data_IF_994786093910
#
_entry.id   IF_994786093910
#
_cell.length_a   1.000
_cell.length_b   1.000
_cell.length_c   1.000
_cell.angle_alpha   90.00
_cell.angle_beta   90.00
_cell.angle_gamma   90.00
#
_symmetry.space_group_name_H-M   'P 1'
#
loop_
_entity.id
_entity.type
_entity.pdbx_description
1 polymer ?
#
# COMPACT_ATOMS: atom_id res chain seq x y z
N UNK A 1 -33.58 4.00 -21.70
CA UNK A 1 -32.39 3.78 -20.82
C UNK A 1 -31.39 4.29 -21.67
N UNK A 2 -30.55 5.47 -22.08
CA UNK A 2 -29.44 5.55 -22.30
C UNK A 2 -28.06 5.64 -21.08
N UNK A 3 -27.89 4.40 -21.26
CA UNK A 3 -25.88 5.03 -20.57
C UNK A 3 -24.96 5.24 -21.16
N UNK A 4 -24.97 6.62 -20.69
CA UNK A 4 -23.54 7.27 -20.42
C UNK A 4 -22.60 7.27 -19.82
N UNK A 5 -21.44 6.19 -21.10
CA UNK A 5 -20.77 5.94 -20.91
C UNK A 5 -19.48 7.62 -21.30
N UNK A 6 -19.18 7.51 -19.62
CA UNK A 6 -18.07 8.66 -19.54
C UNK A 6 -16.67 8.30 -19.28
N UNK A 7 -16.07 8.73 -20.19
CA UNK A 7 -14.82 8.10 -20.86
C UNK A 7 -13.82 9.37 -19.78
N UNK A 8 -13.80 8.84 -18.53
CA UNK A 8 -12.40 9.75 -17.69
C UNK A 8 -10.99 9.37 -17.84
N UNK A 9 -10.27 10.60 -19.28
CA UNK A 9 -9.14 9.85 -19.14
C UNK A 9 -8.12 11.30 -18.49
N UNK A 10 -7.53 10.36 -17.51
CA UNK A 10 -6.56 10.73 -16.43
C UNK A 10 -5.26 11.64 -16.88
N UNK A 11 -5.19 12.47 -17.03
CA UNK A 11 -3.83 12.89 -17.97
C UNK A 11 -3.05 13.13 -16.15
N UNK A 12 -1.89 12.27 -16.06
CA UNK A 12 -0.74 12.09 -14.88
C UNK A 12 0.03 13.02 -15.56
N UNK A 13 0.63 14.57 -15.31
CA UNK A 13 1.59 15.43 -15.16
C UNK A 13 3.26 14.53 -14.53
N UNK A 14 3.92 14.33 -15.29
CA UNK A 14 5.50 13.77 -14.71
C UNK A 14 6.25 14.72 -13.80
N UNK A 15 6.49 13.75 -12.68
CA UNK A 15 7.34 14.73 -12.18
C UNK A 15 9.22 13.84 -12.53
N UNK A 16 9.59 14.76 -13.47
CA UNK A 16 10.84 14.27 -14.24
C UNK A 16 11.74 14.67 -13.10
N UNK A 17 12.53 14.58 -11.86
CA UNK A 17 13.37 14.39 -11.37
C UNK A 17 14.68 14.02 -11.96
N UNK A 18 15.94 14.93 -12.33
CA UNK A 18 16.69 14.62 -13.20
C UNK A 18 18.01 13.48 -12.70
N UNK A 19 18.02 12.60 -13.69
CA UNK A 19 19.40 11.48 -13.28
C UNK A 19 20.42 11.83 -14.35
N UNK A 20 21.74 11.78 -13.53
CA UNK A 20 23.00 11.93 -13.61
C UNK A 20 23.67 11.15 -14.82
N UNK A 21 23.91 12.21 -15.89
CA UNK A 21 25.04 11.41 -16.64
C UNK A 21 25.81 10.18 -16.63
N UNK A 22 26.23 9.15 -17.14
CA UNK A 22 26.61 8.23 -17.17
C UNK A 22 28.38 8.35 -18.45
N UNK A 23 28.97 8.42 -17.65
CA UNK A 23 30.47 8.68 -18.28
C UNK A 23 30.52 7.55 -19.52
N UNK A 24 31.18 7.86 -20.40
CA UNK A 24 31.60 6.91 -21.71
C UNK A 24 33.08 6.13 -20.66
N UNK A 25 33.25 4.68 -21.31
CA UNK A 25 34.45 4.09 -20.99
C UNK A 25 35.74 4.52 -22.05
N UNK A 26 36.93 4.96 -21.91
CA UNK A 26 38.12 4.82 -22.29
C UNK A 26 38.68 3.73 -23.03
N UNK A 27 38.81 3.38 -24.40
CA UNK A 27 39.91 2.63 -24.90
C UNK A 27 40.87 1.97 -24.26
N UNK A 28 40.99 1.21 -23.62
CA UNK A 28 42.74 0.41 -23.87
C UNK A 28 42.80 -0.33 -24.28
N UNK A 29 43.55 -0.35 -24.95
CA UNK A 29 44.63 -1.56 -25.69
C UNK A 29 45.35 -2.36 -24.61
N UNK A 30 45.55 -3.30 -24.54
CA UNK A 30 46.79 -4.09 -24.07
C UNK A 30 46.51 -5.71 -24.18
N UNK A 31 47.59 -6.37 -24.93
CA UNK A 31 47.35 -7.62 -24.98
C UNK A 31 47.73 -8.56 -23.89
N UNK A 32 47.09 -9.44 -23.54
CA UNK A 32 47.31 -10.66 -22.07
C UNK A 32 46.80 -12.01 -22.66
N UNK A 33 47.82 -12.75 -22.94
CA UNK A 33 48.09 -13.79 -22.70
C UNK A 33 46.64 -14.76 -21.93
N UNK A 34 45.67 -15.38 -23.41
CA UNK A 34 45.00 -16.18 -22.22
C UNK A 34 45.07 -17.47 -21.32
N UNK A 35 45.34 -17.34 -20.13
CA UNK A 35 44.55 -18.64 -19.69
C UNK A 35 43.36 -19.09 -19.97
N UNK A 36 43.00 -20.62 -20.05
CA UNK A 36 42.39 -21.19 -20.13
C UNK A 36 41.14 -20.98 -19.16
N UNK A 37 39.50 -20.68 -19.75
CA UNK A 37 38.93 -19.79 -18.73
C UNK A 37 38.18 -21.33 -17.88
N UNK A 38 38.43 -20.98 -16.57
CA UNK A 38 38.06 -21.38 -15.30
C UNK A 38 36.63 -21.33 -15.50
N UNK A 39 36.27 -23.28 -15.88
CA UNK A 39 34.94 -23.21 -15.92
C UNK A 39 34.26 -23.12 -14.47
N UNK A 40 33.61 -22.10 -14.25
CA UNK A 40 32.83 -21.45 -13.54
C UNK A 40 32.37 -22.93 -12.72
N UNK A 41 32.16 -23.21 -11.43
CA UNK A 41 31.24 -24.24 -11.26
C UNK A 41 29.67 -23.89 -11.36
N UNK A 42 28.87 -24.58 -12.00
CA UNK A 42 27.52 -24.40 -12.33
C UNK A 42 26.89 -23.65 -11.36
N UNK A 43 26.36 -22.64 -11.68
CA UNK A 43 25.28 -21.64 -10.33
C UNK A 43 24.27 -22.10 -9.70
N UNK A 44 24.06 -22.77 -8.73
CA UNK A 44 22.97 -23.39 -7.64
C UNK A 44 21.91 -23.77 -8.34
N UNK A 45 21.33 -24.51 -8.59
CA UNK A 45 19.45 -24.57 -9.37
C UNK A 45 18.71 -23.89 -8.61
N UNK A 46 18.45 -22.82 -9.36
CA UNK A 46 16.84 -21.92 -9.21
C UNK A 46 16.19 -23.06 -8.09
N UNK A 47 15.26 -23.09 -7.05
CA UNK A 47 14.96 -23.71 -5.91
C UNK A 47 13.94 -22.78 -6.26
N UNK A 48 12.87 -22.58 -6.67
CA UNK A 48 11.32 -21.91 -6.99
C UNK A 48 10.81 -21.74 -5.33
N UNK A 49 9.71 -21.44 -5.24
CA UNK A 49 9.09 -21.36 -3.99
C UNK A 49 7.86 -20.36 -3.43
N UNK A 50 6.76 -20.86 -2.59
CA UNK A 50 5.49 -20.23 -2.33
C UNK A 50 5.20 -19.80 -0.73
N UNK A 51 4.30 -18.50 -0.85
CA UNK A 51 4.17 -18.37 0.19
C UNK A 51 2.85 -17.40 0.22
N UNK A 52 2.06 -17.60 1.38
CA UNK A 52 0.59 -17.80 1.94
C UNK A 52 0.50 -17.05 3.53
N UNK A 53 -0.10 -15.95 3.78
CA UNK A 53 -0.59 -16.14 4.94
C UNK A 53 -1.66 -17.67 5.51
N UNK A 54 -1.46 -17.82 6.92
CA UNK A 54 -1.94 -19.14 7.41
C UNK A 54 -3.45 -19.20 7.50
N UNK A 55 -3.95 -17.49 7.23
CA UNK A 55 -5.50 -17.54 6.44
C UNK A 55 -5.64 -16.40 5.77
N UNK A 56 -6.58 -16.42 4.85
CA UNK A 56 -7.10 -15.82 3.72
C UNK A 56 -8.76 -15.06 3.83
N UNK A 57 -8.97 -13.40 3.84
CA UNK A 57 -9.89 -13.10 3.99
C UNK A 57 -11.02 -13.27 2.62
N UNK A 58 -12.05 -14.13 2.68
CA UNK A 58 -12.86 -14.08 1.72
C UNK A 58 -14.14 -13.37 1.58
N UNK A 59 -15.03 -12.81 1.34
CA UNK A 59 -16.72 -12.77 1.05
C UNK A 59 -17.08 -13.80 0.81
N UNK A 60 -18.26 -14.03 1.11
CA UNK A 60 -19.46 -14.90 0.46
C UNK A 60 -20.14 -14.65 -0.78
N UNK A 61 -20.68 -15.30 -1.07
CA UNK A 61 -21.27 -14.92 -2.50
C UNK A 61 -21.06 -13.94 -3.23
N UNK A 62 -19.33 -14.13 -3.36
CA UNK A 62 -18.81 -13.08 -4.59
C UNK A 62 -17.45 -13.66 -4.97
N UNK A 63 -17.24 -13.67 -6.26
CA UNK A 63 -15.77 -14.10 -6.29
C UNK A 63 -14.35 -13.62 -5.88
N UNK A 64 -13.88 -14.46 -5.35
CA UNK A 64 -12.78 -14.13 -4.67
C UNK A 64 -11.19 -14.76 -5.55
N UNK A 65 -10.74 -13.90 -6.29
CA UNK A 65 -9.44 -14.50 -7.20
C UNK A 65 -8.15 -14.12 -6.06
N UNK A 66 -7.78 -15.93 -6.33
CA UNK A 66 -6.04 -16.05 -5.70
C UNK A 66 -5.33 -15.88 -7.06
N UNK A 67 -4.57 -14.85 -7.26
CA UNK A 67 -3.34 -15.29 -8.58
C UNK A 67 -2.23 -15.37 -8.04
N UNK A 68 -2.12 -16.11 -9.01
CA UNK A 68 -0.33 -17.44 -9.20
C UNK A 68 0.33 -16.90 -8.69
N UNK A 69 0.36 -15.74 -9.87
CA UNK A 69 1.86 -14.60 -9.55
C UNK A 69 2.42 -14.07 -8.39
N UNK A 70 1.38 -13.70 -7.40
CA UNK A 70 2.03 -13.01 -6.39
C UNK A 70 2.76 -14.23 -5.18
N UNK A 71 2.00 -14.96 -5.37
CA UNK A 71 2.31 -16.56 -4.74
C UNK A 71 3.98 -16.97 -4.79
N UNK A 72 4.09 -16.90 -6.15
CA UNK A 72 5.26 -17.43 -6.55
C UNK A 72 6.55 -16.40 -6.50
N UNK A 73 7.84 -16.61 -5.87
CA UNK A 73 8.67 -16.68 -6.12
C UNK A 73 9.70 -15.89 -7.44
N UNK A 74 9.40 -16.86 -7.77
CA UNK A 74 9.52 -16.49 -9.53
C UNK A 74 8.65 -17.23 -10.42
N UNK A 75 7.74 -16.53 -11.39
CA UNK A 75 7.00 -16.65 -12.77
C UNK A 75 7.65 -16.81 -13.67
N UNK A 76 7.81 -17.98 -14.23
CA UNK A 76 8.61 -17.76 -16.18
C UNK A 76 10.34 -17.78 -15.84
N UNK A 77 10.94 -18.00 -16.27
CA UNK A 77 10.25 -19.27 -17.27
C UNK A 77 10.40 -20.74 -17.15
N UNK A 78 10.19 -20.46 -15.61
CA UNK A 78 10.60 -22.25 -14.76
C UNK A 78 9.23 -23.13 -15.75
N UNK A 79 9.29 -24.41 -15.76
CA UNK A 79 8.14 -25.37 -15.53
C UNK A 79 7.32 -25.19 -14.23
N UNK A 80 7.84 -24.67 -13.40
CA UNK A 80 7.50 -24.94 -11.44
C UNK A 80 5.88 -24.31 -12.64
N UNK A 81 4.57 -24.75 -11.31
CA UNK A 81 3.25 -24.71 -11.46
C UNK A 81 2.63 -24.74 -10.41
N UNK A 82 1.65 -23.70 -9.90
CA UNK A 82 0.89 -23.86 -8.49
C UNK A 82 -0.54 -24.31 -8.91
N UNK A 83 -0.71 -25.23 -7.59
CA UNK A 83 -2.01 -26.20 -8.06
C UNK A 83 -2.85 -25.41 -6.96
N UNK A 84 -4.04 -25.20 -7.43
CA UNK A 84 -4.95 -25.21 -6.00
C UNK A 84 -6.06 -26.18 -6.32
N UNK A 85 -6.60 -26.67 -4.89
CA UNK A 85 -7.60 -27.36 -4.46
C UNK A 85 -8.19 -27.19 -3.02
N UNK A 86 -9.66 -27.49 -2.75
CA UNK A 86 -10.40 -27.17 -1.86
C UNK A 86 -11.08 -28.97 -1.41
N UNK A 87 -11.01 -28.71 -0.39
CA UNK A 87 -11.87 -29.78 0.20
C UNK A 87 -13.21 -30.05 0.17
N UNK A 88 -13.90 -28.53 0.63
CA UNK A 88 -15.37 -28.86 0.26
C UNK A 88 -15.68 -28.36 -1.08
N UNK A 89 -16.64 -29.62 -0.91
CA UNK A 89 -17.10 -29.80 -2.27
C UNK A 89 -18.10 -28.65 -2.70
N UNK A 90 -18.52 -27.97 -1.44
CA UNK A 90 -19.69 -27.21 -2.02
C UNK A 90 -19.28 -25.46 -2.10
N UNK A 91 -17.80 -25.42 -2.24
CA UNK A 91 -16.98 -24.25 -2.61
C UNK A 91 -16.77 -24.36 -4.06
N UNK A 92 -17.24 -23.43 -4.81
CA UNK A 92 -17.29 -23.44 -6.04
C UNK A 92 -16.16 -23.35 -6.55
N UNK A 93 -14.26 -23.69 -7.42
CA UNK A 93 -13.83 -23.07 -7.49
C UNK A 93 -13.29 -23.14 -9.18
N UNK A 94 -13.06 -21.99 -9.54
CA UNK A 94 -12.52 -22.20 -10.94
C UNK A 94 -11.69 -21.99 -10.84
N UNK A 95 -10.43 -22.78 -11.69
CA UNK A 95 -9.39 -22.75 -11.65
C UNK A 95 -8.65 -22.22 -13.35
N UNK A 96 -7.64 -21.67 -13.65
CA UNK A 96 -7.22 -20.72 -14.86
C UNK A 96 -5.92 -21.03 -14.35
N UNK A 97 -4.84 -21.20 -15.78
CA UNK A 97 -3.61 -21.25 -15.60
C UNK A 97 -2.76 -20.51 -14.60
N UNK A 98 -3.28 -18.96 -14.33
CA UNK A 98 -3.17 -17.85 -13.35
C UNK A 98 -3.66 -17.39 -12.31
N UNK A 99 -4.84 -18.28 -12.47
CA UNK A 99 -5.73 -17.38 -11.42
C UNK A 99 -6.73 -18.64 -10.48
N UNK A 100 -7.51 -18.82 -9.60
CA UNK A 100 -8.30 -19.39 -8.63
C UNK A 100 -9.34 -18.79 -8.06
N UNK A 101 -10.88 -18.62 -8.98
CA UNK A 101 -11.41 -18.09 -8.61
C UNK A 101 -12.43 -18.89 -7.48
N UNK A 102 -12.64 -18.45 -6.29
CA UNK A 102 -13.17 -19.24 -5.42
C UNK A 102 -14.59 -18.29 -5.05
N UNK A 103 -15.97 -18.88 -5.72
CA UNK A 103 -17.20 -17.67 -5.27
C UNK A 103 -18.04 -18.56 -4.05
N UNK A 104 -18.05 -19.18 -3.68
CA UNK A 104 -19.06 -19.70 -2.34
C UNK A 104 -18.08 -20.48 -0.96
N UNK A 105 -16.97 -19.58 -0.78
CA UNK A 105 -16.52 -19.80 0.64
C UNK A 105 -17.06 -19.69 1.92
N UNK A 106 -16.93 -20.81 2.70
CA UNK A 106 -17.49 -20.98 3.93
C UNK A 106 -16.21 -20.68 4.74
N UNK A 107 -16.59 -20.29 5.90
CA UNK A 107 -15.53 -19.91 6.95
C UNK A 107 -14.93 -21.36 7.60
N UNK A 108 -13.39 -21.25 7.68
CA UNK A 108 -12.70 -22.32 8.15
C UNK A 108 -12.67 -23.35 6.96
N UNK A 109 -13.34 -23.32 5.53
CA UNK A 109 -12.46 -23.99 4.82
C UNK A 109 -10.99 -23.85 4.40
N UNK A 110 -10.36 -24.67 3.88
CA UNK A 110 -9.14 -24.53 3.09
C UNK A 110 -9.03 -24.84 1.88
N UNK A 111 -8.16 -23.94 1.77
CA UNK A 111 -7.26 -23.93 0.29
C UNK A 111 -5.83 -24.64 0.46
N UNK A 112 -5.82 -25.74 -0.33
CA UNK A 112 -4.68 -26.99 -0.74
C UNK A 112 -4.03 -25.85 -2.01
N UNK A 113 -2.80 -25.37 -1.69
CA UNK A 113 -1.87 -24.61 -2.28
C UNK A 113 -0.89 -25.20 -2.63
N UNK A 114 -0.46 -26.28 -3.79
CA UNK A 114 0.91 -26.89 -4.24
C UNK A 114 2.13 -26.50 -4.89
N UNK A 115 2.99 -26.06 -4.56
CA UNK A 115 4.06 -25.70 -5.99
C UNK A 115 4.57 -26.96 -6.24
N UNK A 116 4.18 -27.25 -7.42
CA UNK A 116 4.65 -28.42 -8.28
C UNK A 116 5.83 -28.15 -9.48
N UNK A 117 7.00 -28.72 -9.23
CA UNK A 117 8.00 -28.99 -10.00
C UNK A 117 7.32 -29.98 -11.52
N UNK A 118 7.56 -28.85 -12.57
CA UNK A 118 6.88 -29.17 -13.65
C UNK A 118 7.39 -30.63 -14.93
N UNK A 119 9.10 -30.23 -14.82
CA UNK A 119 9.36 -31.80 -15.33
C UNK A 119 9.52 -33.23 -14.83
N UNK A 120 9.42 -33.33 -13.24
CA UNK A 120 9.04 -33.99 -12.29
C UNK A 120 7.88 -34.59 -12.22
N UNK A 121 6.64 -33.43 -12.32
CA UNK A 121 5.36 -33.62 -11.47
C UNK A 121 5.59 -33.71 -9.87
N UNK A 122 6.56 -33.31 -9.55
CA UNK A 122 6.65 -33.44 -8.13
C UNK A 122 5.71 -32.68 -7.03
N UNK A 123 5.49 -32.35 -5.91
CA UNK A 123 5.32 -31.39 -5.48
C UNK A 123 6.73 -31.19 -4.74
N UNK A 124 6.74 -29.76 -4.71
CA UNK A 124 7.93 -29.29 -3.90
C UNK A 124 7.49 -28.41 -2.43
N UNK A 125 6.64 -28.07 -2.48
CA UNK A 125 6.05 -27.36 -1.21
C UNK A 125 4.33 -27.06 -1.63
N UNK A 126 3.75 -27.50 -0.11
CA UNK A 126 2.48 -27.61 0.05
C UNK A 126 2.13 -26.54 1.32
N UNK A 127 1.16 -25.59 0.83
CA UNK A 127 0.34 -24.47 1.66
C UNK A 127 -0.87 -25.05 1.80
N UNK A 128 -1.53 -24.33 3.59
CA UNK A 128 -3.15 -25.08 3.23
C UNK A 128 -3.36 -23.52 4.69
N UNK A 129 -3.98 -22.33 3.74
CA UNK A 129 -4.43 -21.41 4.50
C UNK A 129 -5.73 -21.56 4.58
N UNK A 130 -6.08 -21.41 5.49
CA UNK A 130 -7.53 -21.34 6.46
C UNK A 130 -8.57 -19.81 5.78
N UNK A 131 -9.44 -20.37 4.99
CA UNK A 131 -10.51 -18.99 4.58
C UNK A 131 -11.28 -18.85 6.11
N UNK A 132 -11.45 -17.15 6.07
CA UNK A 132 -11.86 -16.33 6.87
C UNK A 132 -12.99 -15.47 6.00
N UNK A 133 -14.40 -16.33 6.37
CA UNK A 133 -15.25 -15.54 5.31
C UNK A 133 -16.05 -14.79 5.98
N UNK A 134 -16.16 -13.39 5.25
CA UNK A 134 -16.76 -11.96 5.96
C UNK A 134 -18.61 -12.39 4.82
N UNK A 135 -19.82 -12.06 5.59
CA UNK A 135 -20.47 -11.93 5.26
C UNK A 135 -20.83 -10.74 3.81
N UNK A 136 -21.26 -10.61 3.41
CA UNK A 136 -20.92 -9.82 1.82
C UNK A 136 -22.30 -9.06 2.34
N UNK A 137 -22.63 -7.86 2.36
CA UNK A 137 -23.50 -6.93 2.40
C UNK A 137 -24.46 -7.02 3.90
N UNK A 138 -23.80 -7.40 4.62
CA UNK A 138 -24.51 -7.33 6.28
C UNK A 138 -23.71 -6.43 7.17
N UNK A 139 -24.87 -5.69 7.56
CA UNK A 139 -24.65 -4.87 8.89
C UNK A 139 -25.68 -3.75 8.95
N UNK A 140 -26.18 -3.66 10.28
CA UNK A 140 -26.73 -2.49 10.01
C UNK A 140 -26.37 -0.94 11.18
N UNK A 141 -24.43 -1.48 11.41
CA UNK A 141 -24.11 -0.47 11.92
C UNK A 141 -23.19 0.69 11.01
N UNK A 142 -22.83 1.51 11.84
CA UNK A 142 -21.73 2.17 10.97
C UNK A 142 -20.30 1.86 11.34
N UNK A 143 -19.35 1.73 10.30
CA UNK A 143 -17.75 1.11 10.27
C UNK A 143 -17.27 2.18 9.50
N UNK A 144 -16.24 2.19 10.62
CA UNK A 144 -15.10 3.30 10.65
C UNK A 144 -14.02 2.97 10.86
N UNK A 145 -12.95 3.11 9.35
CA UNK A 145 -11.77 2.33 8.55
C UNK A 145 -10.91 3.80 8.11
N UNK A 146 -9.57 3.63 8.22
CA UNK A 146 -8.84 4.14 8.10
C UNK A 146 -7.75 3.70 7.29
N UNK A 147 -7.25 3.99 6.22
CA UNK A 147 -5.99 3.15 5.14
C UNK A 147 -4.56 4.14 5.80
N UNK A 148 -4.26 3.97 5.84
CA UNK A 148 -2.23 4.64 6.39
C UNK A 148 -1.84 3.64 4.33
N UNK A 149 -1.12 5.25 3.69
CA UNK A 149 -0.84 4.16 2.49
C UNK A 149 0.01 4.94 1.28
N UNK A 150 0.52 4.75 0.45
CA UNK A 150 1.30 5.28 -0.31
C UNK A 150 0.13 5.29 -1.69
N UNK A 151 0.65 5.36 -2.97
CA UNK A 151 0.21 5.80 -4.22
C UNK A 151 -1.44 5.37 -4.65
N UNK A 152 -0.83 4.10 -4.17
CA UNK A 152 -2.47 3.37 -4.23
C UNK A 152 -3.77 3.89 -3.42
N UNK A 153 -3.11 3.81 -1.77
CA UNK A 153 -4.45 4.32 -0.76
C UNK A 153 -5.13 5.86 -1.62
N UNK A 154 -3.78 6.62 -1.53
CA UNK A 154 -4.12 7.78 -2.25
C UNK A 154 -4.57 7.91 -3.38
N UNK A 155 -4.14 7.10 -4.59
CA UNK A 155 -5.30 6.69 -5.98
C UNK A 155 -6.51 6.20 -5.66
N UNK A 156 -7.21 6.09 -4.46
CA UNK A 156 -8.29 5.39 -3.76
C UNK A 156 -8.57 3.76 -4.86
N UNK A 157 -7.62 3.24 -4.76
CA UNK A 157 -8.02 2.00 -5.73
C UNK A 157 -8.41 0.93 -5.22
N UNK A 158 -8.55 1.12 -3.46
CA UNK A 158 -9.63 -0.06 -2.47
C UNK A 158 -10.72 0.29 -2.47
N UNK A 159 -10.91 1.60 -2.79
CA UNK A 159 -12.79 2.60 -2.74
C UNK A 159 -13.63 1.53 -3.05
N UNK A 160 -13.56 0.61 -4.38
CA UNK A 160 -14.47 0.42 -5.40
C UNK A 160 -14.83 -1.04 -4.65
N UNK A 161 -14.54 -1.76 -4.03
CA UNK A 161 -14.52 -2.96 -3.18
C UNK A 161 -15.23 -2.07 -1.64
N UNK A 162 -14.89 -1.35 -0.75
CA UNK A 162 -15.00 -0.81 0.45
C UNK A 162 -16.14 -0.24 0.51
N UNK A 163 -16.39 1.05 -0.80
CA UNK A 163 -17.64 2.26 -0.79
C UNK A 163 -18.52 2.24 -1.98
N UNK A 164 -18.00 1.72 -2.90
CA UNK A 164 -18.82 2.05 -3.95
C UNK A 164 -19.72 0.65 -4.25
N UNK A 165 -19.30 -0.68 -4.24
CA UNK A 165 -19.99 -2.31 -4.28
C UNK A 165 -21.07 -2.34 -3.33
N UNK A 166 -21.34 -1.73 -2.03
CA UNK A 166 -21.86 -1.93 -0.95
C UNK A 166 -21.50 -3.21 -0.40
N UNK A 167 -20.16 -3.74 -0.73
CA UNK A 167 -20.08 -5.34 0.48
C UNK A 167 -19.71 -4.85 1.72
N UNK A 168 -19.89 -3.67 1.91
CA UNK A 168 -19.76 -3.06 3.22
C UNK A 168 -20.69 -1.99 3.75
N UNK A 169 -21.89 -2.22 4.05
CA UNK A 169 -22.82 -1.54 4.46
C UNK A 169 -22.59 -0.49 4.88
N UNK A 170 -22.62 0.57 5.10
CA UNK A 170 -22.39 1.94 5.74
C UNK A 170 -21.11 1.62 6.63
N UNK A 171 -20.08 1.83 5.72
CA UNK A 171 -18.70 2.31 5.95
C UNK A 171 -18.71 3.81 5.89
N UNK A 172 -17.66 4.12 6.61
CA UNK A 172 -17.22 5.39 6.71
C UNK A 172 -15.82 5.61 6.48
N UNK A 173 -15.06 5.93 5.74
CA UNK A 173 -13.31 5.69 5.46
C UNK A 173 -12.96 6.72 6.14
N UNK A 174 -12.12 7.14 6.81
CA UNK A 174 -11.84 8.13 7.96
C UNK A 174 -10.38 8.62 7.43
N UNK A 175 -9.70 10.20 7.84
CA UNK A 175 -8.20 10.59 7.70
C UNK A 175 -8.47 11.99 7.42
N UNK A 176 -7.19 12.52 6.69
CA UNK A 176 -7.12 13.61 6.73
C UNK A 176 -7.49 14.20 5.06
N UNK A 177 -7.58 13.27 4.33
CA UNK A 177 -7.22 13.59 2.95
C UNK A 177 -9.12 12.92 2.53
N UNK A 178 -9.20 14.09 2.18
CA UNK A 178 -11.14 13.99 1.77
C UNK A 178 -11.46 13.82 -0.39
N UNK A 179 -12.20 12.91 -0.49
CA UNK A 179 -12.85 12.71 -1.29
C UNK A 179 -13.40 13.89 -1.74
N UNK A 180 -14.19 14.12 -3.05
CA UNK A 180 -15.60 14.72 -3.09
C UNK A 180 -16.61 14.10 -2.75
N UNK A 181 -16.54 13.16 -2.49
CA UNK A 181 -18.39 12.26 -2.02
C UNK A 181 -18.12 12.17 -0.08
N UNK A 182 -17.07 12.90 0.69
CA UNK A 182 -16.88 12.99 1.83
C UNK A 182 -16.30 11.87 2.97
N UNK A 183 -15.96 10.84 1.94
CA UNK A 183 -14.83 9.70 2.15
C UNK A 183 -13.76 10.23 2.31
N UNK A 184 -12.31 9.68 3.14
CA UNK A 184 -10.98 10.28 3.22
C UNK A 184 -10.13 8.67 3.51
N UNK A 185 -9.28 9.26 3.54
CA UNK A 185 -7.78 8.58 3.48
C UNK A 185 -6.49 9.21 4.22
N UNK A 186 -5.46 8.37 4.49
CA UNK A 186 -4.16 8.37 4.73
C UNK A 186 -3.09 8.44 3.98
N UNK A 187 -3.56 7.72 2.25
CA UNK A 187 -1.92 7.67 1.64
C UNK A 187 -1.58 9.14 0.78
N UNK A 188 -0.23 8.90 0.80
CA UNK A 188 0.39 9.75 0.23
C UNK A 188 1.37 9.24 -0.77
N UNK A 189 1.51 9.20 -2.03
CA UNK A 189 1.95 9.12 -3.15
C UNK A 189 3.77 9.27 -3.13
N UNK A 190 3.95 8.10 -2.99
CA UNK A 190 5.32 7.64 -3.24
C UNK A 190 6.21 7.44 -1.52
N UNK A 191 5.36 7.21 -0.75
CA UNK A 191 5.65 7.49 0.71
C UNK A 191 6.06 6.19 0.87
N UNK A 192 7.03 5.86 1.66
CA UNK A 192 7.48 4.38 2.94
C UNK A 192 6.90 4.93 3.84
N UNK A 193 7.07 3.93 4.93
CA UNK A 193 6.42 3.87 6.06
C UNK A 193 7.42 4.76 7.32
N UNK A 194 8.67 4.81 6.79
CA UNK A 194 9.68 5.73 7.55
C UNK A 194 9.08 7.69 7.63
N UNK A 195 8.28 7.44 6.29
CA UNK A 195 8.20 8.93 5.54
C UNK A 195 7.05 9.76 6.58
N UNK A 196 5.86 8.33 7.89
CA UNK A 196 5.28 8.53 8.17
C UNK A 196 5.67 9.05 9.95
N UNK A 197 7.05 8.61 9.43
CA UNK A 197 8.19 9.43 11.17
C UNK A 197 9.06 9.67 10.78
N UNK A 198 8.92 11.19 9.68
CA UNK A 198 8.97 11.86 9.37
C UNK A 198 8.95 13.67 10.71
N UNK A 199 10.09 13.30 11.27
CA UNK A 199 9.19 15.28 12.09
C UNK A 199 8.89 16.66 11.36
N UNK A 200 8.26 17.00 10.50
CA UNK A 200 8.04 18.07 10.48
C UNK A 200 8.42 19.67 10.90
N UNK A 201 9.74 19.44 10.06
CA UNK A 201 11.09 20.85 10.48
C UNK A 201 10.65 21.95 9.98
N UNK A 202 9.53 21.29 8.58
CA UNK A 202 8.96 22.97 8.09
C UNK A 202 7.82 22.62 7.33
N UNK A 203 6.90 23.44 7.33
CA UNK A 203 5.52 23.23 6.74
C UNK A 203 6.12 22.75 4.84
N UNK A 204 5.74 22.07 4.47
CA UNK A 204 5.93 21.11 3.49
C UNK A 204 4.54 20.19 2.75
N UNK A 205 4.83 19.51 1.79
CA UNK A 205 3.36 19.05 1.09
C UNK A 205 3.27 17.39 1.77
N UNK A 206 4.56 17.61 3.09
CA UNK A 206 4.71 16.30 3.39
C UNK A 206 3.80 15.72 4.70
N UNK A 207 3.18 16.57 5.30
CA UNK A 207 2.46 16.96 6.73
C UNK A 207 1.71 15.56 6.74
N UNK A 208 1.54 15.06 7.76
CA UNK A 208 1.05 13.59 7.85
C UNK A 208 0.30 13.87 9.28
N UNK A 209 0.65 14.87 10.35
CA UNK A 209 0.20 14.75 11.48
C UNK A 209 0.40 13.61 12.44
N UNK A 210 1.10 12.78 12.48
CA UNK A 210 1.00 11.41 13.14
C UNK A 210 2.09 11.25 14.34
N UNK A 211 3.00 12.68 13.50
CA UNK A 211 4.40 12.85 14.56
C UNK A 211 4.09 13.90 15.73
N UNK A 212 4.45 13.75 16.87
CA UNK A 212 3.75 14.68 17.96
C UNK A 212 4.94 15.11 18.77
N UNK A 213 5.29 15.86 19.27
CA UNK A 213 6.41 16.85 20.08
C UNK A 213 5.82 16.35 21.88
N UNK A 214 7.24 15.71 22.43
CA UNK A 214 6.47 14.83 23.66
C UNK A 214 6.03 16.12 24.87
N UNK A 215 5.21 15.51 25.47
CA UNK A 215 5.20 16.73 26.34
C UNK A 215 3.95 18.23 25.59
N UNK A 216 3.75 18.37 24.62
CA UNK A 216 3.26 19.38 24.07
C UNK A 216 1.53 18.95 24.40
N UNK A 217 0.96 19.91 24.62
CA UNK A 217 -0.78 20.47 24.64
C UNK A 217 -0.95 20.14 23.04
N UNK A 218 -0.80 20.78 22.50
CA UNK A 218 -1.23 20.89 21.00
C UNK A 218 0.01 21.95 20.30
N UNK A 219 0.22 21.53 19.27
CA UNK A 219 1.52 22.03 18.00
C UNK A 219 1.11 22.52 17.06
N UNK A 220 1.80 22.76 16.20
CA UNK A 220 1.48 23.07 14.82
C UNK A 220 1.61 24.82 14.57
N UNK A 221 1.19 25.28 13.26
CA UNK A 221 0.69 26.72 13.23
C UNK A 221 -0.48 26.72 12.37
N UNK A 222 -0.85 27.58 11.05
CA UNK A 222 -1.78 27.75 10.08
C UNK A 222 -0.82 27.23 8.83
N UNK A 223 0.07 27.48 8.89
CA UNK A 223 1.05 27.10 7.47
C UNK A 223 1.11 25.59 7.55
N UNK A 224 1.05 24.87 8.50
CA UNK A 224 1.39 23.11 8.51
C UNK A 224 -0.01 22.80 8.37
N UNK A 225 -1.50 23.38 8.98
CA UNK A 225 -2.47 23.52 8.53
C UNK A 225 -3.33 23.67 7.53
N UNK A 226 -2.53 24.15 6.70
CA UNK A 226 -2.84 24.83 5.17
C UNK A 226 -2.03 23.85 4.26
N UNK A 227 -1.26 23.41 4.91
CA UNK A 227 -0.25 22.80 3.39
C UNK A 227 -1.20 21.57 3.40
N UNK A 228 -1.43 20.59 4.45
CA UNK A 228 -2.53 19.33 4.18
C UNK A 228 -3.01 19.65 3.25
N UNK A 229 -3.61 21.07 3.49
CA UNK A 229 -4.66 21.83 1.55
C UNK A 229 -4.19 22.03 0.76
N UNK A 230 -3.27 22.07 0.44
CA UNK A 230 -1.94 23.12 -0.59
C UNK A 230 -1.97 21.68 -1.63
N UNK A 231 -1.61 20.62 -1.27
CA UNK A 231 -1.03 19.49 -1.73
C UNK A 231 -2.00 19.31 -3.14
N UNK A 232 -3.25 20.28 -3.44
CA UNK A 232 -4.20 19.45 -4.45
C UNK A 232 -4.46 20.51 -5.64
N UNK A 233 -4.02 21.72 -5.18
CA UNK A 233 -4.81 23.09 -5.87
C UNK A 233 -4.05 23.97 -6.92
N UNK A 234 -2.06 23.47 -6.74
CA UNK A 234 -1.13 24.21 -7.58
C UNK A 234 -0.85 23.17 -9.18
N UNK A 235 -1.21 21.87 -9.06
CA UNK A 235 -0.63 21.59 -9.62
C UNK A 235 -1.43 20.84 -11.00
N UNK A 236 -2.84 21.16 -10.86
CA UNK A 236 -3.77 20.68 -11.80
C UNK A 236 -4.20 20.99 -12.87
N UNK A 237 -4.36 20.50 -14.25
CA UNK A 237 -4.72 21.22 -15.22
C UNK A 237 -6.19 22.09 -15.48
N UNK A 238 -6.06 23.23 -16.03
CA UNK A 238 -7.12 23.76 -15.85
C UNK A 238 -8.71 22.78 -16.38
N UNK A 239 -9.83 22.89 -15.61
CA UNK A 239 -11.10 22.09 -15.93
C UNK A 239 -10.89 20.35 -15.27
N UNK A 240 -9.40 20.50 -14.27
CA UNK A 240 -10.08 19.22 -13.18
C UNK A 240 -10.36 19.65 -12.07
N UNK A 241 -11.47 19.07 -11.71
CA UNK A 241 -11.99 19.55 -10.16
C UNK A 241 -11.05 19.14 -8.96
N UNK A 242 -10.36 18.96 -8.06
CA UNK A 242 -10.00 18.48 -7.20
C UNK A 242 -10.39 17.32 -6.61
N UNK A 243 -10.08 15.93 -6.62
CA UNK A 243 -11.08 14.81 -6.24
C UNK A 243 -10.66 14.97 -4.63
N UNK A 244 -9.55 15.57 -4.10
CA UNK A 244 -9.03 15.50 -2.68
C UNK A 244 -8.97 17.02 -2.08
N UNK A 245 -10.11 17.24 -0.90
CA UNK A 245 -9.24 18.31 -0.39
C UNK A 245 -8.96 17.97 0.58
N UNK A 246 -7.97 18.58 1.36
CA UNK A 246 -7.87 18.15 2.94
C UNK A 246 -8.92 18.82 3.92
N UNK A 247 -9.53 18.16 4.42
CA UNK A 247 -11.28 18.20 4.85
C UNK A 247 -10.95 18.54 6.01
N UNK A 248 -10.05 19.06 6.69
CA UNK A 248 -10.10 19.08 8.17
C UNK A 248 -9.51 20.62 8.80
N UNK A 249 -9.48 21.41 7.92
CA UNK A 249 -8.69 22.65 8.03
C UNK A 249 -9.99 23.71 8.87
N UNK A 250 -11.34 23.42 8.38
CA UNK A 250 -12.76 23.89 9.40
C UNK A 250 -12.31 23.20 10.42
N UNK A 251 -11.88 22.19 10.84
CA UNK A 251 -12.04 21.84 12.50
C UNK A 251 -11.06 22.60 13.43
N UNK A 252 -9.76 23.22 12.65
CA UNK A 252 -9.08 24.16 12.98
C UNK A 252 -9.36 25.63 13.12
N UNK A 253 -10.21 26.27 12.28
CA UNK A 253 -10.73 27.36 12.37
C UNK A 253 -11.20 27.46 13.79
N UNK A 254 -10.87 29.19 14.17
CA UNK A 254 -10.39 29.59 15.22
C UNK A 254 -9.73 29.47 16.41
N UNK A 255 -9.08 28.40 15.86
CA UNK A 255 -7.64 27.41 16.65
C UNK A 255 -6.34 28.62 16.62
N UNK A 256 -6.49 29.86 15.37
CA UNK A 256 -5.67 30.46 14.79
C UNK A 256 -5.92 31.76 14.57
N UNK A 257 -5.02 32.92 14.94
CA UNK A 257 -5.16 34.13 13.80
C UNK A 257 -5.24 33.86 12.70
N UNK A 258 -5.61 34.41 11.96
CA UNK A 258 -5.87 33.94 10.25
C UNK A 258 -4.96 34.78 9.68
N UNK A 259 -4.16 36.16 10.46
CA UNK A 259 -3.51 36.87 9.78
C UNK A 259 -2.41 36.49 10.00
N UNK A 260 -2.06 36.43 11.48
CA UNK A 260 -0.80 36.24 12.24
C UNK A 260 -0.14 35.18 11.99
N UNK A 261 -1.00 33.89 12.19
CA UNK A 261 -1.00 32.71 12.38
C UNK A 261 -0.33 31.86 13.62
N UNK A 262 -0.89 32.67 14.28
CA UNK A 262 -0.45 32.62 15.92
C UNK A 262 -1.39 31.82 16.70
N UNK A 263 -1.59 30.74 17.58
CA UNK A 263 -2.37 30.07 18.36
C UNK A 263 -3.00 30.55 19.55
N UNK A 264 -4.52 30.65 19.12
CA UNK A 264 -5.20 31.56 19.63
C UNK A 264 -5.47 30.50 21.42
N UNK A 265 -5.54 31.36 22.35
CA UNK A 265 -5.52 31.45 23.48
C UNK A 265 -4.79 30.31 23.85
N UNK A 266 -4.08 30.23 23.78
CA UNK A 266 -2.39 29.47 24.09
C UNK A 266 -2.49 28.95 25.37
N UNK A 267 -1.81 28.02 26.11
CA UNK A 267 -1.73 27.39 27.21
C UNK A 267 -0.46 26.97 27.49
N UNK A 268 -0.08 26.83 28.34
CA UNK A 268 1.18 26.42 29.13
C UNK A 268 1.87 25.40 28.43
N UNK A 269 2.93 24.74 27.66
CA UNK A 269 3.40 23.89 26.88
C UNK A 269 2.86 23.29 25.66
N UNK A 270 2.02 24.64 24.92
CA UNK A 270 1.40 24.07 23.71
C UNK A 270 3.11 24.82 22.89
N UNK A 271 2.94 24.50 21.40
CA UNK A 271 3.91 24.12 20.94
C UNK A 271 3.61 24.93 19.33
N UNK A 272 4.51 26.32 18.59
CA UNK A 272 4.32 26.51 17.63
C UNK A 272 5.50 26.38 16.91
N UNK A 273 5.22 26.91 15.27
CA UNK A 273 6.16 26.70 14.25
C UNK A 273 6.43 28.36 13.62
N UNK A 274 7.16 28.82 14.64
CA UNK A 274 8.03 30.16 14.18
C UNK A 274 7.91 30.04 12.41
N UNK A 275 7.10 30.95 11.87
CA UNK A 275 8.03 31.39 10.37
C UNK A 275 8.94 32.20 10.53
N UNK A 276 9.01 33.25 11.36
CA UNK A 276 10.08 34.24 11.56
C UNK A 276 11.08 33.37 11.41
N UNK A 277 11.57 33.16 12.63
CA UNK A 277 12.66 32.22 12.82
C UNK A 277 13.11 31.17 12.55
N UNK A 278 12.22 30.34 11.75
CA UNK A 278 12.00 29.09 10.94
C UNK A 278 12.21 28.15 12.17
N UNK A 279 12.16 27.60 13.47
CA UNK A 279 11.87 27.50 14.42
C UNK A 279 10.59 27.10 15.19
N UNK A 280 11.12 26.32 16.24
CA UNK A 280 9.75 26.06 17.30
C UNK A 280 9.61 27.33 18.49
N UNK A 281 8.81 27.44 19.26
CA UNK A 281 8.40 28.23 20.53
C UNK A 281 7.42 27.77 21.14
N UNK A 282 7.83 27.58 22.13
CA UNK A 282 6.64 27.11 23.75
C UNK A 282 6.18 28.19 24.03
N UNK A 283 4.92 28.38 24.16
CA UNK A 283 4.39 28.90 25.31
C UNK A 283 4.46 28.56 27.02
N UNK A 284 4.92 29.55 27.30
CA UNK A 284 6.00 29.50 29.30
C UNK A 284 4.28 29.63 30.33
N UNK A 285 3.11 29.92 29.71
CA UNK A 285 2.11 30.22 30.08
C UNK A 285 1.94 31.66 30.40
N UNK A 286 2.86 32.36 29.55
CA UNK A 286 3.02 34.28 29.30
C UNK A 286 3.30 33.94 28.32
N UNK A 287 4.72 33.84 27.68
CA UNK A 287 4.77 34.28 26.83
C UNK A 287 5.53 33.09 25.52
N UNK A 288 5.61 33.95 24.42
CA UNK A 288 6.57 32.18 23.32
C UNK A 288 7.77 32.48 23.51
N UNK A 289 8.83 31.36 24.36
CA UNK A 289 10.11 31.06 24.11
C UNK A 289 10.24 30.23 23.33
N UNK A 290 11.48 30.53 22.64
CA UNK A 290 12.16 29.90 21.18
C UNK A 290 12.53 28.68 22.02
N UNK A 291 12.74 27.45 20.96
CA UNK A 291 13.05 25.72 21.69
C UNK A 291 13.94 25.49 20.75
N UNK A 292 15.33 25.28 21.01
CA UNK A 292 15.98 24.29 20.06
C UNK A 292 15.51 23.34 19.24
N UNK A 293 15.72 23.02 18.55
CA UNK A 293 15.04 21.95 17.36
C UNK A 293 15.22 20.61 17.72
N UNK A 294 16.40 20.45 18.39
CA UNK A 294 16.87 19.53 18.65
C UNK A 294 17.06 18.77 20.30
N UNK A 295 15.91 20.16 21.10
CA UNK A 295 15.65 19.58 21.95
C UNK A 295 13.97 19.20 22.38
N UNK A 296 13.04 19.07 21.38
CA UNK A 296 11.98 18.47 20.81
C UNK A 296 11.99 16.96 21.20
N UNK A 297 11.86 16.31 21.68
CA UNK A 297 11.53 15.05 21.36
C UNK A 297 10.20 14.55 20.36
N UNK A 298 10.11 14.05 20.02
CA UNK A 298 8.95 13.18 18.61
C UNK A 298 8.81 11.71 18.94
N UNK A 299 7.70 11.62 19.09
CA UNK A 299 6.72 10.42 18.89
C UNK A 299 5.60 10.24 17.74
N UNK A 300 5.25 9.05 17.38
CA UNK A 300 4.13 8.61 16.62
C UNK A 300 3.03 8.34 18.06
N UNK A 301 2.05 9.72 17.59
CA UNK A 301 1.07 9.52 18.50
C UNK A 301 -0.71 9.45 17.86
N UNK A 302 -1.00 8.23 17.51
CA UNK A 302 -2.29 8.13 17.16
C UNK A 302 -3.23 8.90 17.36
N UNK A 303 -2.83 8.50 19.10
CA UNK A 303 -4.85 9.23 19.73
C UNK A 303 -4.39 10.36 19.54
N UNK A 304 -3.44 11.15 20.05
CA UNK A 304 -3.35 12.61 19.63
C UNK A 304 -3.57 13.03 18.26
N UNK A 305 -3.40 12.42 17.00
CA UNK A 305 -3.56 12.73 15.89
C UNK A 305 -4.81 12.98 16.00
N UNK A 306 -5.81 11.88 16.39
CA UNK A 306 -7.35 11.80 16.13
C UNK A 306 -7.89 12.79 16.99
N UNK A 307 -7.45 13.52 18.33
CA UNK A 307 -7.95 14.65 19.00
C UNK A 307 -7.73 16.19 17.83
N UNK A 308 -6.28 15.61 17.98
CA UNK A 308 -6.20 17.29 17.12
C UNK A 308 -6.74 17.48 15.64
N UNK A 309 -7.33 16.42 15.07
CA UNK A 309 -7.90 16.41 13.65
C UNK A 309 -9.36 16.04 13.68
N UNK A 310 -9.97 16.65 14.81
CA UNK A 310 -11.22 15.50 14.96
C UNK A 310 -11.65 14.49 14.34
N UNK A 311 -11.01 13.51 14.03
CA UNK A 311 -10.68 12.42 13.01
C UNK A 311 -11.84 11.32 14.22
N UNK A 312 -12.96 10.72 13.63
CA UNK A 312 -13.58 9.56 14.09
C UNK A 312 -12.89 8.44 14.44
N UNK A 313 -12.77 8.07 15.54
CA UNK A 313 -11.94 6.72 15.63
C UNK A 313 -12.25 5.73 15.06
N UNK A 314 -11.34 5.01 13.95
CA UNK A 314 -11.65 3.87 13.32
C UNK A 314 -11.74 2.57 13.90
N UNK A 315 -12.44 1.64 13.90
CA UNK A 315 -12.39 0.41 14.41
C UNK A 315 -11.89 -0.42 13.46
N UNK A 316 -11.20 0.08 12.54
CA UNK A 316 -10.30 -0.48 11.31
C UNK A 316 -9.47 0.26 10.70
N UNK A 317 -7.99 -0.43 11.40
CA UNK A 317 -7.30 0.52 10.72
C UNK A 317 -6.21 -0.60 9.91
N UNK A 318 -5.73 -0.33 8.45
CA UNK A 318 -5.19 -0.96 7.62
C UNK A 318 -3.70 0.04 6.90
N UNK A 319 -2.50 -1.02 7.02
CA UNK A 319 -1.83 -0.14 6.53
C UNK A 319 -0.67 -0.99 5.06
N UNK A 320 -0.99 0.18 4.05
CA UNK A 320 -0.85 -0.75 2.82
C UNK A 320 0.76 0.24 2.45
N UNK A 321 1.96 -0.14 2.99
CA UNK A 321 3.55 0.12 2.70
C UNK A 321 3.65 -0.93 2.47
N UNK A 322 5.36 -1.05 2.06
CA UNK A 322 6.52 -1.76 1.64
C UNK A 322 6.74 -1.57 0.07
N UNK A 323 5.92 -1.33 -0.42
CA UNK A 323 6.31 -1.52 -1.71
C UNK A 323 7.15 0.08 -2.39
N UNK A 324 7.22 1.47 -1.80
CA UNK A 324 8.19 2.11 -2.14
C UNK A 324 9.23 1.80 -0.98
N UNK A 325 9.19 1.41 -0.17
CA UNK A 325 10.12 0.98 0.81
C UNK A 325 11.55 -0.12 0.37
N UNK A 326 10.56 -1.40 -0.24
CA UNK A 326 11.86 -2.51 -0.90
C UNK A 326 11.63 -2.60 -2.27
N UNK A 327 10.95 -2.09 -3.09
CA UNK A 327 11.06 -2.02 -4.67
C UNK A 327 12.28 -2.70 -5.03
N UNK A 328 12.76 -3.63 -5.80
CA UNK A 328 14.05 -3.75 -6.42
C UNK A 328 15.43 -3.85 -5.01
N UNK A 329 14.69 -4.05 -4.18
CA UNK A 329 15.89 -3.79 -2.92
C UNK A 329 15.77 -5.90 -2.71
N UNK A 330 16.59 -6.60 -3.43
CA UNK A 330 16.37 -8.11 -2.58
C UNK A 330 17.40 -8.33 -1.53
N UNK A 331 18.52 -7.46 -1.06
CA UNK A 331 18.95 -7.38 0.26
C UNK A 331 18.70 -6.70 1.58
N UNK A 332 17.64 -5.92 1.89
CA UNK A 332 16.53 -5.44 2.23
C UNK A 332 16.95 -5.71 3.87
N UNK A 333 17.36 -4.51 4.67
CA UNK A 333 16.98 -4.79 5.66
C UNK A 333 15.82 -4.46 6.53
N UNK A 334 14.51 -5.39 7.53
CA UNK A 334 13.26 -5.15 7.31
C UNK A 334 13.31 -4.72 9.10
N UNK A 335 14.08 -4.63 9.65
CA UNK A 335 14.59 -4.67 11.23
C UNK A 335 13.51 -3.04 11.41
N UNK A 336 14.02 -2.00 10.90
CA UNK A 336 13.52 -1.15 10.84
C UNK A 336 11.97 -0.63 10.72
N UNK A 337 11.41 -1.03 9.85
CA UNK A 337 10.07 -1.47 9.49
C UNK A 337 9.30 -2.29 10.77
N UNK A 338 9.72 -3.16 10.85
CA UNK A 338 9.33 -3.91 11.78
C UNK A 338 8.94 -3.03 13.15
N UNK A 339 10.10 -2.33 13.47
CA UNK A 339 10.20 -1.25 15.10
C UNK A 339 8.99 -0.40 14.63
N UNK A 340 9.24 0.11 13.23
CA UNK A 340 7.86 1.42 12.99
C UNK A 340 5.83 1.03 13.04
N UNK A 341 6.63 -0.46 12.21
CA UNK A 341 4.60 -0.86 12.15
C UNK A 341 4.22 -1.20 13.42
N UNK A 342 5.11 -1.59 14.35
CA UNK A 342 4.94 -2.23 15.61
C UNK A 342 4.43 -0.89 16.15
N UNK A 343 5.31 0.14 16.19
CA UNK A 343 5.07 1.67 16.64
C UNK A 343 3.45 1.92 16.59
N UNK A 344 3.43 1.93 15.39
CA UNK A 344 1.69 1.70 14.88
C UNK A 344 0.92 1.62 15.19
N UNK A 345 0.87 -0.01 15.18
CA UNK A 345 0.14 -0.91 15.72
C UNK A 345 -0.25 -0.81 17.57
N UNK A 346 0.33 -0.39 17.70
CA UNK A 346 0.53 -0.17 19.41
C UNK A 346 -0.12 1.15 19.67
N UNK A 347 0.10 2.11 19.15
CA UNK A 347 -0.70 3.54 19.40
C UNK A 347 -1.77 4.09 18.78
N UNK A 348 -2.22 2.45 17.76
CA UNK A 348 -3.78 2.76 17.35
C UNK A 348 -4.48 2.16 18.45
N UNK A 349 -3.91 0.85 18.74
CA UNK A 349 -4.51 -0.42 19.87
C UNK A 349 -4.58 0.70 21.12
N UNK A 350 -3.53 1.73 21.87
CA UNK A 350 -3.65 2.60 22.78
C UNK A 350 -4.97 3.60 22.61
N UNK A 351 -5.37 3.71 21.11
CA UNK A 351 -5.86 4.89 21.07
C UNK A 351 -7.85 4.14 20.65
N UNK A 352 -7.58 3.23 20.29
CA UNK A 352 -8.82 2.42 20.18
C UNK A 352 -8.28 0.84 20.25
N UNK A 353 -8.97 0.47 21.81
CA UNK A 353 -8.26 -0.51 22.18
C UNK A 353 -9.14 -1.86 21.55
N UNK A 354 -10.49 -1.54 21.14
CA UNK A 354 -10.87 -2.78 20.59
C UNK A 354 -11.06 -3.06 18.71
N UNK A 355 -10.20 -1.54 18.54
CA UNK A 355 -9.63 -1.94 16.48
C UNK A 355 -9.14 -2.97 16.15
N UNK A 356 -9.34 -3.02 15.06
CA UNK A 356 -8.33 -4.34 14.32
C UNK A 356 -7.23 -3.62 13.91
N UNK A 357 -6.12 -4.00 13.36
CA UNK A 357 -4.63 -3.30 12.72
C UNK A 357 -4.84 -4.83 12.14
N UNK A 358 -4.46 -3.95 10.44
CA UNK A 358 -3.83 -5.25 10.05
C UNK A 358 -2.71 -4.57 9.02
N UNK A 359 -1.94 -5.24 8.32
CA UNK A 359 -0.41 -4.70 7.84
C UNK A 359 -0.95 -5.85 6.39
N UNK A 360 -1.20 -5.12 5.66
CA UNK A 360 -1.64 -5.02 4.23
C UNK A 360 -0.54 -5.52 3.34
N UNK A 361 -0.54 -6.86 2.76
CA UNK A 361 0.58 -6.77 1.50
C UNK A 361 0.19 -6.26 0.65
N UNK A 362 1.07 -5.25 0.09
CA UNK A 362 0.86 -4.67 -0.99
C UNK A 362 1.28 -5.22 -2.43
N UNK A 363 0.43 -5.41 -3.60
CA UNK A 363 0.81 -5.57 -5.12
C UNK A 363 1.83 -5.19 -5.21
N UNK A 364 2.78 -6.18 -6.34
CA UNK A 364 3.83 -5.86 -6.69
C UNK A 364 3.18 -4.85 -7.75
N UNK A 365 4.36 -3.69 -8.10
CA UNK A 365 4.09 -3.23 -9.60
C UNK A 365 4.70 -3.85 -10.41
N UNK A 366 4.35 -3.72 -11.68
CA UNK A 366 4.89 -3.64 -12.96
C UNK A 366 5.49 -1.94 -12.95
N UNK A 367 6.86 -2.07 -13.12
CA UNK A 367 7.61 -1.03 -12.75
C UNK A 367 7.63 -0.84 -14.94
N UNK A 368 8.49 0.29 -15.14
CA UNK A 368 8.84 1.07 -16.72
C UNK A 368 10.42 0.65 -15.96
N UNK A 369 10.93 -0.02 -14.97
CA UNK A 369 12.40 -0.14 -15.23
C UNK A 369 12.38 -1.38 -16.04
N UNK A 370 11.69 -2.65 -15.96
CA UNK A 370 11.59 -3.83 -16.45
C UNK A 370 11.07 -4.26 -17.90
N UNK A 371 10.40 -3.12 -18.79
CA UNK A 371 10.16 -3.01 -20.14
C UNK A 371 10.20 -4.47 -20.76
N UNK A 372 10.30 -5.34 -20.28
CA UNK A 372 10.12 -6.90 -20.67
C UNK A 372 8.71 -7.15 -20.13
N UNK A 373 7.78 -7.18 -21.31
CA UNK A 373 6.39 -7.15 -21.73
C UNK A 373 6.48 -8.78 -21.23
N UNK A 374 5.34 -9.03 -20.25
CA UNK A 374 4.82 -10.33 -19.36
C UNK A 374 6.28 -10.81 -18.42
N UNK A 375 7.28 -10.60 -18.38
CA UNK A 375 7.62 -10.59 -17.42
C UNK A 375 8.31 -9.64 -16.87
N UNK A 376 7.61 -9.96 -15.29
CA UNK A 376 8.08 -8.88 -14.29
C UNK A 376 9.28 -9.27 -13.94
N UNK A 377 10.21 -8.12 -14.04
CA UNK A 377 11.54 -8.52 -13.32
C UNK A 377 11.59 -9.53 -12.14
N UNK A 378 12.74 -10.46 -12.79
CA UNK A 378 13.12 -11.17 -11.96
C UNK A 378 13.55 -10.36 -10.35
N UNK A 379 13.71 -8.86 -10.40
CA UNK A 379 14.50 -8.49 -9.23
C UNK A 379 13.38 -7.62 -8.49
N UNK A 380 12.12 -7.03 -9.37
CA UNK A 380 11.64 -6.14 -8.75
C UNK A 380 10.40 -7.41 -8.18
N UNK A 381 10.16 -8.65 -9.03
CA UNK A 381 9.20 -9.60 -7.49
C UNK A 381 10.20 -10.57 -7.04
N UNK A 382 11.18 -10.76 -7.04
CA UNK A 382 11.94 -11.56 -5.58
C UNK A 382 11.89 -10.55 -4.80
N UNK A 383 12.03 -9.37 -5.17
CA UNK A 383 12.20 -8.43 -3.75
C UNK A 383 10.73 -8.01 -3.12
N UNK A 384 9.83 -8.05 -3.76
CA UNK A 384 8.49 -7.93 -3.53
C UNK A 384 7.80 -9.20 -2.74
N UNK A 385 8.57 -10.36 -3.45
CA UNK A 385 8.08 -11.34 -2.68
C UNK A 385 9.06 -11.68 -1.40
N UNK A 386 9.99 -11.76 -1.60
CA UNK A 386 10.87 -11.87 -0.26
C UNK A 386 10.65 -10.49 0.93
N UNK A 387 9.96 -9.27 0.62
CA UNK A 387 9.19 -8.62 1.55
C UNK A 387 7.55 -9.58 2.13
N UNK A 388 7.16 -9.78 0.99
CA UNK A 388 5.95 -10.66 1.71
C UNK A 388 6.12 -11.72 2.46
N UNK A 389 7.04 -12.77 1.99
CA UNK A 389 7.36 -13.69 2.82
C UNK A 389 7.94 -13.31 3.93
N UNK A 390 8.86 -12.30 4.23
CA UNK A 390 9.09 -11.35 5.32
C UNK A 390 7.96 -11.09 6.49
N UNK A 391 6.75 -10.28 5.76
CA UNK A 391 5.93 -10.38 6.82
C UNK A 391 5.03 -11.22 7.10
N UNK A 392 4.99 -12.28 6.29
CA UNK A 392 4.21 -13.80 6.93
C UNK A 392 5.33 -14.63 8.01
N UNK A 393 6.38 -14.54 7.63
CA UNK A 393 7.10 -14.53 8.70
C UNK A 393 7.10 -14.54 9.82
N UNK A 394 6.99 -12.95 10.07
CA UNK A 394 7.33 -11.72 11.40
C UNK A 394 5.90 -11.86 11.76
N UNK A 395 4.94 -11.97 11.12
CA UNK A 395 3.50 -11.58 11.94
C UNK A 395 2.37 -12.71 11.82
N UNK A 396 2.19 -13.31 11.07
CA UNK A 396 1.70 -14.47 11.05
C UNK A 396 1.40 -15.31 12.39
N UNK A 397 -0.01 -15.42 12.61
CA UNK A 397 -0.67 -15.82 13.95
C UNK A 397 -0.32 -15.29 14.83
N UNK A 398 0.23 -13.45 15.05
CA UNK A 398 0.47 -12.87 15.99
C UNK A 398 -0.80 -11.79 16.02
N UNK A 399 -1.86 -12.54 15.60
CA UNK A 399 -3.79 -11.69 16.44
C UNK A 399 -3.43 -11.54 17.82
N UNK A 400 -3.22 -12.58 18.48
CA UNK A 400 -3.27 -12.31 20.35
C UNK A 400 -2.43 -10.94 20.56
N UNK A 401 -1.61 -10.70 19.21
CA UNK A 401 -0.80 -9.29 19.83
C UNK A 401 -1.17 -7.90 18.94
N UNK A 402 -2.46 -8.72 18.49
CA UNK A 402 -3.03 -7.30 17.54
C UNK A 402 -2.48 -7.09 16.24
N UNK A 403 -1.83 -7.89 15.85
CA UNK A 403 -1.35 -7.86 14.20
C UNK A 403 -2.37 -8.99 13.51
N UNK A 404 -2.65 -8.44 12.24
CA UNK A 404 -3.50 -9.43 11.20
C UNK A 404 -3.01 -9.05 9.73
N UNK A 405 -2.85 -10.17 8.72
CA UNK A 405 -2.71 -9.86 7.78
C UNK A 405 -3.71 -10.21 6.78
N UNK A 406 -3.85 -8.65 6.19
CA UNK A 406 -4.57 -8.78 4.88
C UNK A 406 -3.93 -8.76 3.68
N UNK A 407 -4.05 -9.29 2.64
CA UNK A 407 -3.53 -9.62 1.12
C UNK A 407 -4.20 -9.30 0.00
N UNK A 408 -3.67 -7.88 -0.08
CA UNK A 408 -4.19 -7.45 -1.33
C UNK A 408 -3.26 -7.67 -2.97
N UNK A 409 -2.01 -8.34 -2.61
CA UNK A 409 -1.50 -8.74 -3.58
C UNK A 409 -1.65 -9.95 -3.85
N UNK A 410 -2.64 -10.49 -3.14
CA UNK A 410 -3.28 -11.81 -4.31
C UNK A 410 -4.10 -11.68 -5.02
N UNK A 411 -5.42 -10.84 -4.71
CA UNK A 411 -6.47 -10.40 -5.62
C UNK A 411 -5.99 -9.38 -6.73
N UNK A 412 -4.57 -9.25 -6.93
CA UNK A 412 -4.35 -8.29 -8.17
C UNK A 412 -4.01 -9.12 -8.96
N UNK A 413 -4.54 -9.17 -10.52
CA UNK A 413 -3.72 -9.65 -11.47
C UNK A 413 -2.52 -8.44 -11.82
N UNK A 414 -1.54 -9.58 -12.00
CA UNK A 414 -0.65 -8.53 -12.32
C UNK A 414 0.04 -8.46 -13.72
N UNK A 415 -0.32 -9.77 -14.44
CA UNK A 415 -0.81 -9.28 -15.97
C UNK A 415 -1.49 -8.76 -16.86
N UNK A 416 -2.71 -8.67 -16.67
CA UNK A 416 -4.03 -8.17 -17.03
C UNK A 416 -4.73 -6.62 -16.14
N UNK A 417 -3.79 -6.95 -14.74
CA UNK A 417 -4.56 -5.62 -14.46
C UNK A 417 -3.81 -3.88 -14.10
N UNK A 418 -2.97 -4.34 -15.22
CA UNK A 418 -1.84 -2.73 -15.49
C UNK A 418 -2.48 -2.25 -17.19
N UNK A 419 -2.13 -1.07 -16.89
CA UNK A 419 -2.67 -0.20 -18.18
C UNK A 419 -1.32 -0.29 -18.91
N UNK A 420 -1.83 -0.89 -20.18
CA UNK A 420 -0.62 -0.79 -21.42
C UNK A 420 -0.13 0.27 -22.43
N UNK A 421 0.83 0.43 -22.92
CA UNK A 421 1.36 1.69 -23.19
C UNK A 421 1.07 1.27 -24.53
N UNK A 422 0.56 2.57 -25.66
CA UNK A 422 0.53 2.84 -26.93
C UNK A 422 1.86 2.42 -27.26
N UNK A 423 1.52 1.35 -28.41
CA UNK A 423 2.98 0.69 -28.99
C UNK A 423 3.37 -1.27 -28.84
N UNK A 424 1.98 -1.46 -27.92
CA UNK A 424 2.55 -2.98 -27.36
C UNK A 424 2.06 -3.56 -28.87
N UNK A 425 3.22 -3.94 -28.91
CA UNK A 425 3.78 -5.47 -30.18
C UNK A 425 3.07 -6.64 -29.98
N UNK A 426 2.34 -7.34 -30.93
CA UNK A 426 1.90 -8.82 -30.98
C UNK A 426 2.75 -9.70 -31.21
N UNK A 427 3.39 -10.73 -29.83
CA UNK A 427 4.29 -11.53 -30.47
C UNK A 427 3.78 -12.67 -30.44
N UNK A 428 3.69 -13.83 -31.46
CA UNK A 428 3.85 -14.83 -31.26
C UNK A 428 3.88 -15.61 -30.43
N UNK A 429 3.21 -16.60 -29.95
CA UNK A 429 3.95 -17.51 -28.53
C UNK A 429 3.89 -18.85 -29.57
N UNK A 430 5.27 -19.49 -28.94
CA UNK A 430 5.04 -20.51 -29.75
C UNK A 430 4.45 -21.67 -28.93
N UNK A 431 3.42 -22.44 -29.43
CA UNK A 431 2.59 -23.47 -29.40
C UNK A 431 1.07 -22.43 -28.64
N UNK A 432 0.71 -20.84 -28.69
CA UNK A 432 -0.44 -20.96 -28.41
C UNK A 432 -0.76 -20.27 -29.95
N UNK A 433 -2.25 -21.06 -29.94
CA UNK A 433 -3.07 -20.61 -31.43
C UNK A 433 -3.59 -19.05 -30.85
N UNK A 434 -2.98 -17.94 -30.23
CA UNK A 434 -3.39 -16.61 -29.83
C UNK A 434 -2.26 -15.79 -30.10
N UNK A 435 -2.98 -14.51 -30.78
CA UNK A 435 -1.56 -13.56 -30.63
C UNK A 435 -1.45 -13.15 -29.31
N UNK A 436 -0.36 -13.26 -28.51
CA UNK A 436 0.19 -12.62 -27.14
C UNK A 436 0.59 -11.17 -27.71
N UNK A 437 -0.49 -9.88 -27.23
CA UNK A 437 -0.04 -8.96 -27.37
C UNK A 437 1.34 -8.74 -25.72
N UNK A 438 2.25 -8.08 -26.91
CA UNK A 438 3.68 -7.84 -25.55
C UNK A 438 2.94 -6.61 -25.47
N UNK A 439 3.02 -6.88 -23.81
CA UNK A 439 2.55 -5.94 -23.34
C UNK A 439 3.64 -4.89 -22.71
N UNK A 440 3.63 -4.16 -23.57
CA UNK A 440 4.43 -2.56 -23.15
C UNK A 440 3.73 -1.92 -21.93
N UNK A 441 4.27 -2.19 -20.48
CA UNK A 441 3.27 -1.09 -19.77
C UNK A 441 3.95 -0.01 -19.52
N UNK A 442 2.91 1.40 -19.23
CA UNK A 442 3.13 2.68 -19.71
C UNK A 442 3.78 2.71 -18.20
N UNK A 443 5.35 3.06 -18.06
CA UNK A 443 5.47 3.12 -16.74
C UNK A 443 4.94 4.04 -15.84
N UNK A 444 3.54 3.15 -15.78
CA UNK A 444 2.64 3.83 -14.21
C UNK A 444 2.76 2.51 -13.55
N UNK A 445 3.18 2.86 -12.57
CA UNK A 445 3.35 1.38 -11.39
C UNK A 445 1.75 1.00 -10.90
N UNK A 446 0.63 1.65 -11.15
CA UNK A 446 -0.60 1.56 -11.08
C UNK A 446 -1.70 0.87 -11.50
N UNK A 447 -2.25 -0.50 -10.57
CA UNK A 447 -3.37 -1.05 -11.88
C UNK A 447 -4.37 -0.27 -12.16
N UNK A 448 -5.40 -0.35 -12.83
CA UNK A 448 -6.40 0.31 -13.36
C UNK A 448 -7.26 0.69 -12.19
N UNK A 449 -7.52 2.05 -12.24
CA UNK A 449 -8.80 2.32 -11.70
C UNK A 449 -9.69 1.92 -11.58
N UNK A 450 -10.38 1.59 -10.21
CA UNK A 450 -11.80 0.83 -10.15
C UNK A 450 -11.36 -0.34 -10.19
N UNK A 451 -10.09 -1.19 -9.95
CA UNK A 451 -9.91 -2.68 -9.65
C UNK A 451 -10.59 -3.07 -8.45
N UNK A 452 -11.97 -3.22 -8.68
CA UNK A 452 -12.26 -4.04 -7.48
C UNK A 452 -11.77 -5.39 -6.65
N UNK A 453 -11.37 -6.18 -7.30
CA UNK A 453 -10.60 -7.44 -6.51
C UNK A 453 -9.43 -6.90 -5.63
N UNK A 454 -8.76 -5.68 -5.46
CA UNK A 454 -7.99 -5.32 -5.26
C UNK A 454 -8.37 -5.28 -3.50
N UNK A 455 -9.56 -4.27 -3.53
CA UNK A 455 -10.38 -3.81 -2.18
C UNK A 455 -10.83 -5.36 -1.68
N UNK A 456 -11.18 -6.34 -2.31
CA UNK A 456 -11.92 -7.40 -2.05
C UNK A 456 -11.33 -8.05 0.08
N UNK A 457 -9.99 -8.13 -0.32
CA UNK A 457 -9.66 -9.02 1.21
C UNK A 457 -10.07 -7.79 2.38
N UNK A 458 -10.19 -6.84 2.07
CA UNK A 458 -10.32 -5.64 3.03
C UNK A 458 -11.73 -5.61 3.33
N UNK A 459 -12.72 -5.88 2.33
CA UNK A 459 -14.15 -5.52 2.17
C UNK A 459 -14.19 -6.98 3.48
N UNK A 460 -13.48 -8.41 3.40
CA UNK A 460 -13.65 -9.05 3.87
C UNK A 460 -13.15 -9.34 5.16
N UNK A 461 -11.91 -8.74 5.39
CA UNK A 461 -11.83 -8.39 6.54
C UNK A 461 -12.34 -7.93 7.85
N UNK A 462 -13.42 -6.75 7.07
CA UNK A 462 -13.84 -5.81 7.76
C UNK A 462 -15.58 -6.64 8.33
N UNK A 463 -16.08 -7.49 7.05
CA UNK A 463 -16.93 -7.99 7.11
C UNK A 463 -17.07 -9.18 8.27
N UNK A 464 -15.53 -10.01 8.27
CA UNK A 464 -15.25 -10.89 9.13
C UNK A 464 -15.60 -10.76 11.06
N UNK A 465 -14.69 -9.43 11.04
CA UNK A 465 -14.94 -8.99 12.16
C UNK A 465 -15.99 -7.90 12.77
N UNK A 466 -17.12 -7.44 11.54
CA UNK A 466 -18.02 -7.06 12.38
C UNK A 466 -19.02 -7.03 12.92
#
# INVERSE_FOLDING_TARGET
MKRTNLCMTMALGACLGAFAEAAKPAAAEGGATSSPPEVAAPAPAFVNDICLPSSLYMLSDTPNDVFVQPVLKRWRPYNDFVRFNMKNKGAFMRRLNHVATISKPADGDVLQVDLVNGDEFKVIKHLSPRLRVGKKGVGDKDVYAQIIGDSFTHGNFFRAALVDSGYVPKIHMVGLLKFADGQYNEGRGGWTLGSYFGVPTRPNRSYHGFMQPEGARYWGNREFWKMAWRCTRKTQPKGFEPTYSCARFDSCVGRFDENTGVLLNPKEGDIQFDEATKGFVRFDGSEWKSVPANSLKWSFDYGKYLQMWNVTPPQFLFVVLGLNDFRGRLDADYSQWERQITIVKDSYLKACPDGKFAICIPCSTCGSIDNVAGDFTPRQNAAMWNFRNWLIKTFDKREKEGFHIVDAGLATDNDYGYNLAKGSVVVPFEGYNGEEKLRVQTGNPHPYPNYVTMGLPFAAFIQYYR
#
